data_IF_091540893851
#
_entry.id   IF_091540893851
#
_cell.length_a   1.000
_cell.length_b   1.000
_cell.length_c   1.000
_cell.angle_alpha   90.00
_cell.angle_beta   90.00
_cell.angle_gamma   90.00
#
_symmetry.space_group_name_H-M   'P 1'
#
loop_
_entity.id
_entity.type
_entity.pdbx_description
1 polymer ?
#
# COMPACT_ATOMS: atom_id res chain seq x y z
N UNK A 1 7.72 13.50 -7.65
CA UNK A 1 7.16 15.00 -7.41
C UNK A 1 8.09 16.41 -7.95
N UNK A 2 8.99 16.62 -7.37
CA UNK A 2 10.05 17.80 -7.54
C UNK A 2 10.90 16.91 -8.89
N UNK A 3 11.34 15.88 -9.09
CA UNK A 3 12.14 15.40 -10.28
C UNK A 3 10.95 15.69 -11.32
N UNK A 4 9.60 15.59 -11.34
CA UNK A 4 8.74 16.41 -12.27
C UNK A 4 8.09 17.67 -12.64
N UNK A 5 9.06 18.70 -12.22
CA UNK A 5 9.05 19.67 -12.38
C UNK A 5 7.94 20.49 -11.37
N UNK A 6 7.14 20.02 -10.64
CA UNK A 6 6.86 20.80 -9.04
C UNK A 6 7.35 21.54 -8.25
N UNK A 7 7.00 22.47 -7.71
CA UNK A 7 7.59 23.03 -6.85
C UNK A 7 7.69 22.60 -5.57
N UNK A 8 8.29 23.06 -4.35
CA UNK A 8 8.36 21.93 -3.07
C UNK A 8 7.12 22.54 -2.62
N UNK A 9 6.34 23.80 -2.56
CA UNK A 9 5.53 23.56 -1.75
C UNK A 9 4.08 22.80 -2.88
N UNK A 10 4.02 22.93 -4.04
CA UNK A 10 3.33 21.96 -5.10
C UNK A 10 3.46 20.76 -3.99
N UNK A 11 4.27 20.13 -4.40
CA UNK A 11 4.96 18.71 -4.00
C UNK A 11 4.26 18.54 -2.35
N UNK A 12 4.53 19.14 -1.42
CA UNK A 12 4.08 19.33 -0.36
C UNK A 12 2.51 19.36 -0.23
N UNK A 13 1.93 20.24 -0.89
CA UNK A 13 0.27 20.08 -1.02
C UNK A 13 0.16 19.14 -1.74
N UNK A 14 0.86 17.84 -2.48
CA UNK A 14 0.08 16.69 -3.21
C UNK A 14 0.50 15.76 -2.60
N UNK A 15 1.62 15.82 -1.17
CA UNK A 15 1.71 14.63 -0.20
C UNK A 15 0.23 14.81 0.80
N UNK A 16 0.40 16.13 1.44
CA UNK A 16 -0.88 16.19 1.98
C UNK A 16 -2.24 16.21 1.71
N UNK A 17 -2.56 16.63 0.60
CA UNK A 17 -3.75 16.24 -0.11
C UNK A 17 -4.26 14.90 -0.50
N UNK A 18 -3.11 13.78 -0.37
CA UNK A 18 -2.96 12.38 -0.95
C UNK A 18 -3.77 11.95 0.29
N UNK A 19 -2.51 12.16 1.76
CA UNK A 19 -2.67 11.76 3.12
C UNK A 19 -4.17 11.79 3.76
N UNK A 20 -5.07 13.08 2.91
CA UNK A 20 -6.39 13.46 3.82
C UNK A 20 -7.30 12.85 3.22
N UNK A 21 -7.24 12.27 2.07
CA UNK A 21 -7.93 11.29 1.02
C UNK A 21 -7.94 9.66 1.03
N UNK A 22 -6.82 9.38 2.01
CA UNK A 22 -6.11 8.33 2.12
C UNK A 22 -6.70 7.76 3.67
N UNK A 23 -6.25 9.40 5.05
CA UNK A 23 -7.27 9.03 6.37
C UNK A 23 -8.70 8.87 6.12
N UNK A 24 -9.10 9.65 5.40
CA UNK A 24 -11.07 9.23 5.26
C UNK A 24 -11.04 8.19 4.84
N UNK A 25 -10.35 6.99 3.90
CA UNK A 25 -10.95 6.17 3.59
C UNK A 25 -10.45 4.90 4.34
N UNK A 26 -9.51 5.03 5.34
CA UNK A 26 -8.92 4.22 6.21
C UNK A 26 -9.54 4.01 7.53
N UNK A 27 -10.38 5.39 7.85
CA UNK A 27 -10.94 5.53 8.76
C UNK A 27 -12.42 5.04 8.60
N UNK A 28 -13.05 5.04 7.40
CA UNK A 28 -14.21 4.29 7.21
C UNK A 28 -14.15 2.82 7.44
N UNK A 29 -13.00 2.69 6.79
CA UNK A 29 -12.57 0.61 6.77
C UNK A 29 -12.51 0.10 8.06
N UNK A 30 -11.50 0.87 8.66
CA UNK A 30 -11.18 0.58 9.70
C UNK A 30 -12.39 0.20 11.32
N UNK A 31 -13.34 1.12 11.21
CA UNK A 31 -14.52 1.06 12.22
C UNK A 31 -14.88 -0.68 12.48
N UNK A 32 -15.32 -1.14 11.54
CA UNK A 32 -15.75 -2.47 11.92
C UNK A 32 -14.55 -3.11 12.09
N UNK A 33 -13.34 -3.03 12.11
CA UNK A 33 -12.13 -4.25 12.46
C UNK A 33 -12.10 -3.64 14.19
N UNK A 34 -11.95 -2.69 14.54
CA UNK A 34 -12.02 -2.14 15.64
C UNK A 34 -13.16 -2.50 16.89
N UNK A 35 -14.29 -2.49 16.36
CA UNK A 35 -15.30 -2.73 16.84
C UNK A 35 -16.19 -4.09 17.17
N UNK A 36 -15.72 -5.01 16.28
CA UNK A 36 -16.12 -6.43 16.00
C UNK A 36 -14.55 -7.43 16.27
N UNK A 37 -13.59 -6.98 16.20
CA UNK A 37 -12.14 -7.59 16.27
C UNK A 37 -11.60 -8.12 15.66
N UNK A 38 -12.28 -8.56 14.39
CA UNK A 38 -12.10 -9.25 13.15
C UNK A 38 -11.16 -8.56 12.17
N UNK A 39 -10.35 -9.57 11.08
CA UNK A 39 -9.38 -8.45 10.31
C UNK A 39 -10.30 -8.85 9.19
N UNK A 40 -9.79 -8.08 8.27
CA UNK A 40 -10.31 -7.96 6.75
C UNK A 40 -10.66 -9.34 6.32
N UNK A 41 -10.05 -10.37 6.07
CA UNK A 41 -10.97 -11.33 5.17
C UNK A 41 -12.15 -11.99 5.82
N UNK A 42 -12.41 -11.82 7.30
CA UNK A 42 -13.62 -12.38 7.56
C UNK A 42 -14.48 -11.13 7.42
N UNK A 43 -14.23 -9.71 7.81
CA UNK A 43 -15.45 -8.43 7.76
C UNK A 43 -15.61 -8.76 6.30
N UNK A 44 -15.16 -8.80 5.41
CA UNK A 44 -15.26 -9.02 3.57
C UNK A 44 -16.51 -9.80 3.17
N UNK A 45 -16.56 -10.94 3.92
CA UNK A 45 -17.56 -12.16 4.06
C UNK A 45 -19.33 -11.39 4.11
N UNK A 46 -19.04 -9.94 4.71
CA UNK A 46 -20.65 -9.67 5.11
C UNK A 46 -21.20 -9.01 3.93
N UNK A 47 -20.10 -8.52 3.07
CA UNK A 47 -20.32 -8.02 1.09
C UNK A 47 -20.67 -9.03 0.28
N UNK A 48 -19.39 -9.83 0.40
CA UNK A 48 -19.27 -10.57 -0.73
C UNK A 48 -19.67 -12.07 -0.99
N UNK A 49 -19.95 -12.70 0.88
CA UNK A 49 -20.27 -13.76 0.83
C UNK A 49 -19.23 -14.50 1.30
N UNK A 50 -19.36 -15.54 2.22
CA UNK A 50 -18.18 -16.74 2.78
C UNK A 50 -17.45 -17.21 1.89
N UNK A 51 -17.66 -17.38 0.45
CA UNK A 51 -16.59 -18.12 -0.56
C UNK A 51 -16.55 -17.23 -1.45
N UNK A 52 -17.15 -15.78 -1.53
CA UNK A 52 -17.28 -14.92 -2.61
C UNK A 52 -15.53 -14.00 -2.00
N UNK A 53 -15.82 -13.73 -0.63
CA UNK A 53 -14.62 -13.18 0.14
C UNK A 53 -13.58 -13.87 -0.67
N UNK A 54 -13.05 -14.91 -0.77
CA UNK A 54 -11.56 -15.09 -0.78
C UNK A 54 -11.21 -14.39 -2.75
N UNK A 55 -11.81 -13.79 -3.15
CA UNK A 55 -11.59 -13.45 -4.33
C UNK A 55 -10.92 -12.16 -4.29
N UNK A 56 -11.57 -11.10 -3.43
CA UNK A 56 -11.16 -9.84 -3.39
C UNK A 56 -9.88 -10.04 -2.50
N UNK A 57 -9.95 -10.45 -1.25
CA UNK A 57 -8.83 -11.19 -0.69
C UNK A 57 -7.43 -11.54 -1.12
N UNK A 58 -7.78 -12.40 -2.05
CA UNK A 58 -6.67 -12.82 -2.62
C UNK A 58 -5.75 -11.84 -4.09
N UNK A 59 -6.87 -11.18 -4.76
CA UNK A 59 -6.51 -9.95 -5.17
C UNK A 59 -5.36 -9.04 -4.47
N UNK A 60 -6.15 -8.44 -3.15
CA UNK A 60 -5.18 -7.42 -2.56
C UNK A 60 -4.08 -8.60 -2.18
N UNK A 61 -4.25 -10.38 -1.77
CA UNK A 61 -2.64 -10.89 -1.51
C UNK A 61 -1.47 -10.56 -2.32
N UNK A 62 -2.04 -10.88 -3.77
CA UNK A 62 -1.11 -10.48 -4.96
C UNK A 62 -0.75 -9.29 -5.01
N UNK A 63 -1.55 -8.30 -4.41
CA UNK A 63 -0.71 -7.31 -4.66
C UNK A 63 -0.02 -6.62 -3.92
N UNK A 64 0.01 -6.91 -2.59
CA UNK A 64 0.96 -6.31 -1.34
C UNK A 64 2.00 -7.58 -1.71
N UNK A 65 1.98 -9.02 -2.37
CA UNK A 65 3.65 -9.76 -2.53
C UNK A 65 4.55 -9.21 -3.80
N UNK A 66 3.61 -8.55 -4.69
CA UNK A 66 4.19 -7.70 -5.48
C UNK A 66 4.91 -6.61 -5.03
N UNK A 67 4.05 -5.52 -3.82
CA UNK A 67 5.04 -4.58 -3.40
C UNK A 67 6.21 -5.53 -2.46
N UNK A 68 6.06 -6.19 -1.77
CA UNK A 68 7.05 -7.33 -0.96
C UNK A 68 8.02 -7.84 -2.19
N UNK A 69 7.44 -7.91 -3.27
CA UNK A 69 8.98 -7.75 -4.35
C UNK A 69 10.11 -6.81 -4.77
N UNK A 70 9.08 -5.72 -4.73
CA UNK A 70 9.28 -4.26 -5.32
C UNK A 70 10.50 -3.75 -4.23
N UNK A 71 9.63 -3.69 -2.81
CA UNK A 71 10.98 -3.58 -1.44
C UNK A 71 11.64 -4.42 -1.42
N UNK A 72 11.85 -5.76 -1.68
CA UNK A 72 12.80 -6.49 -1.07
C UNK A 72 14.07 -6.71 -2.67
N UNK A 73 13.53 -5.55 -3.58
CA UNK A 73 14.76 -4.91 -4.72
C UNK A 73 15.62 -3.98 -4.04
N UNK A 74 14.85 -2.88 -3.96
CA UNK A 74 15.01 -1.47 -3.39
C UNK A 74 15.81 -1.93 -2.16
N UNK A 75 15.60 -2.82 -1.34
CA UNK A 75 16.65 -2.97 -0.28
C UNK A 75 17.53 -3.82 -0.21
N UNK A 76 17.68 -4.49 -1.37
CA UNK A 76 18.57 -5.30 -1.30
C UNK A 76 19.92 -4.39 -2.15
N UNK A 77 19.53 -3.07 -2.84
CA UNK A 77 20.36 -2.05 -2.70
C UNK A 77 21.55 -1.84 -1.20
N UNK A 78 20.66 -1.51 -0.38
CA UNK A 78 21.41 -1.18 0.86
C UNK A 78 22.41 -2.59 1.35
N UNK A 79 22.32 -3.67 0.97
CA UNK A 79 23.19 -4.49 1.24
C UNK A 79 24.48 -4.74 0.30
N UNK A 80 24.19 -3.88 -1.11
CA UNK A 80 24.90 -3.91 -1.72
C UNK A 80 25.66 -3.04 -1.24
N UNK A 81 25.23 -1.79 -1.11
CA UNK A 81 25.97 -0.84 -0.88
C UNK A 81 26.93 -0.69 0.36
N UNK A 82 26.81 -1.80 1.75
CA UNK A 82 27.36 -2.41 2.55
C UNK A 82 28.71 -3.16 2.03
N UNK A 83 28.53 -4.61 1.44
CA UNK A 83 29.39 -4.58 0.91
C UNK A 83 30.17 -4.30 -0.09
N UNK A 84 29.95 -2.71 -0.74
CA UNK A 84 30.78 -2.79 -1.99
C UNK A 84 31.88 -1.50 -1.36
N UNK A 85 31.49 -1.03 0.28
CA UNK A 85 32.29 -0.35 0.94
C UNK A 85 33.55 -1.26 1.81
N UNK A 86 32.87 -2.38 2.57
CA UNK A 86 33.96 -3.38 2.48
C UNK A 86 34.76 -4.57 1.67
N UNK A 87 34.00 -4.64 0.14
CA UNK A 87 35.14 -5.32 -0.48
C UNK A 87 35.16 -4.21 -1.72
N UNK A 88 35.55 -3.69 -2.45
CA UNK A 88 36.01 -3.33 -3.47
C UNK A 88 35.74 -4.10 -5.30
N UNK A 89 35.89 -5.05 -5.08
CA UNK A 89 35.67 -5.98 -5.85
C UNK A 89 34.48 -6.29 -6.58
N UNK A 90 33.40 -5.97 -5.37
CA UNK A 90 31.53 -6.10 -5.19
C UNK A 90 31.04 -5.52 -6.35
N UNK A 91 31.84 -4.61 -6.77
CA UNK A 91 31.13 -3.57 -8.21
C UNK A 91 31.74 -4.36 -9.84
N UNK A 92 32.85 -5.10 -9.54
CA UNK A 92 33.04 -6.18 -10.79
C UNK A 92 32.10 -7.24 -11.32
N UNK A 93 31.79 -7.47 -9.97
CA UNK A 93 30.79 -8.80 -10.14
C UNK A 93 29.52 -8.29 -11.07
N UNK A 94 28.98 -7.01 -10.68
CA UNK A 94 27.87 -6.66 -11.80
C UNK A 94 28.47 -7.21 -13.68
N UNK A 95 29.76 -7.49 -13.52
CA UNK A 95 30.46 -7.50 -15.30
C UNK A 95 29.23 -8.51 -15.86
N UNK A 96 29.15 -9.54 -14.33
CA UNK A 96 28.38 -11.28 -15.37
C UNK A 96 26.82 -10.37 -14.37
N UNK A 97 26.23 -10.70 -15.97
CA UNK A 97 24.94 -10.90 -15.75
C UNK A 97 23.89 -11.90 -16.16
N UNK A 98 22.70 -11.71 -15.54
CA UNK A 98 21.37 -13.20 -15.67
C UNK A 98 20.03 -12.66 -15.12
N UNK A 99 19.40 -12.93 -16.28
CA UNK A 99 18.11 -12.48 -16.02
C UNK A 99 17.68 -10.70 -16.28
N UNK A 100 18.69 -10.07 -17.05
CA UNK A 100 18.82 -8.68 -16.59
C UNK A 100 19.10 -8.03 -15.22
N UNK A 101 20.08 -8.71 -14.38
CA UNK A 101 20.39 -8.27 -13.20
C UNK A 101 22.29 -8.63 -13.62
N UNK A 102 23.06 -7.83 -12.72
CA UNK A 102 24.32 -8.19 -12.14
C UNK A 102 24.62 -9.51 -11.08
N UNK A 103 25.49 -9.86 -11.07
CA UNK A 103 25.61 -11.22 -10.11
C UNK A 103 25.81 -10.53 -8.77
N UNK A 104 26.47 -9.34 -8.32
CA UNK A 104 26.09 -8.69 -7.28
C UNK A 104 24.67 -8.31 -7.12
N UNK A 105 23.98 -7.65 -7.74
CA UNK A 105 22.56 -7.75 -7.49
C UNK A 105 21.83 -8.58 -6.94
N UNK A 106 22.46 -9.77 -7.46
CA UNK A 106 21.47 -10.87 -7.52
C UNK A 106 21.66 -11.37 -6.13
N UNK A 107 23.13 -11.35 -5.68
CA UNK A 107 24.02 -11.94 -4.34
C UNK A 107 22.91 -11.30 -3.31
N UNK A 108 22.80 -9.54 -3.22
CA UNK A 108 22.70 -8.86 -2.42
C UNK A 108 21.28 -8.78 -2.44
N UNK A 109 20.27 -9.33 -3.26
CA UNK A 109 18.90 -10.00 -3.54
C UNK A 109 18.29 -10.84 -2.71
N UNK A 110 19.36 -12.15 -3.06
CA UNK A 110 19.36 -13.41 -2.25
C UNK A 110 19.62 -13.28 -0.87
N UNK A 111 20.56 -12.52 -0.39
CA UNK A 111 20.61 -12.35 1.18
C UNK A 111 19.77 -11.13 1.82
N UNK A 112 19.18 -10.46 1.33
CA UNK A 112 18.14 -9.53 1.66
C UNK A 112 16.47 -10.22 1.71
N UNK A 113 16.40 -11.29 0.71
CA UNK A 113 15.18 -12.46 0.52
C UNK A 113 15.45 -13.32 1.63
N UNK A 114 16.41 -13.79 2.25
CA UNK A 114 16.70 -14.71 3.47
C UNK A 114 16.48 -13.73 4.60
N UNK A 115 16.92 -12.76 4.51
CA UNK A 115 17.12 -11.96 6.01
C UNK A 115 15.23 -12.08 6.30
N UNK A 116 14.62 -11.67 5.11
CA UNK A 116 12.98 -11.51 5.62
C UNK A 116 12.22 -13.10 5.83
N UNK A 117 13.05 -13.88 5.18
CA UNK A 117 12.64 -15.52 5.48
C UNK A 117 13.18 -15.73 7.07
N UNK A 118 14.01 -15.31 7.50
CA UNK A 118 14.58 -15.71 8.72
C UNK A 118 13.58 -14.41 10.39
N UNK A 119 13.46 -13.59 9.66
CA UNK A 119 12.11 -12.72 10.46
C UNK A 119 11.08 -13.38 10.46
N UNK A 120 10.52 -14.05 9.49
CA UNK A 120 9.12 -14.44 9.16
C UNK A 120 9.39 -15.89 10.30
N UNK A 121 10.40 -16.68 9.74
CA UNK A 121 10.13 -18.17 10.42
C UNK A 121 10.34 -17.84 11.56
N UNK A 122 10.83 -17.20 12.47
CA UNK A 122 10.27 -16.58 14.06
C UNK A 122 9.19 -16.49 14.10
N UNK A 123 8.23 -16.23 13.50
CA UNK A 123 7.07 -15.80 14.03
C UNK A 123 6.69 -14.55 14.48
N UNK A 124 5.21 -13.79 14.61
CA UNK A 124 4.63 -12.72 14.70
C UNK A 124 5.19 -11.65 15.97
N UNK A 125 5.82 -12.60 17.00
CA UNK A 125 6.11 -11.78 18.26
C UNK A 125 7.62 -11.41 18.03
N UNK A 126 8.53 -12.11 16.77
CA UNK A 126 9.69 -11.38 16.74
C UNK A 126 9.61 -10.08 15.70
N UNK A 127 8.69 -10.44 14.78
CA UNK A 127 8.59 -9.20 14.03
C UNK A 127 8.10 -8.23 14.90
N UNK A 128 6.78 -7.95 16.29
CA UNK A 128 7.00 -7.14 16.31
C UNK A 128 8.27 -6.34 17.47
N UNK A 129 8.84 -7.54 17.81
CA UNK A 129 9.84 -7.14 18.77
C UNK A 129 10.98 -6.43 17.92
N UNK A 130 10.62 -6.54 16.39
CA UNK A 130 11.70 -5.87 15.56
C UNK A 130 10.99 -4.13 15.13
N UNK A 131 10.13 -4.27 15.12
CA UNK A 131 9.59 -2.99 14.95
C UNK A 131 9.61 -1.79 15.83
N UNK A 132 9.66 -2.43 17.07
CA UNK A 132 9.87 -1.47 18.21
C UNK A 132 11.26 -0.44 18.19
N UNK A 133 12.62 -1.05 17.59
CA UNK A 133 13.63 -0.37 17.00
C UNK A 133 13.55 -0.07 16.41
N UNK A 134 13.03 -0.66 15.18
CA UNK A 134 13.58 -0.29 13.57
C UNK A 134 12.81 0.95 13.37
N UNK A 135 11.64 1.37 14.23
CA UNK A 135 10.83 2.65 13.34
C UNK A 135 12.17 3.76 14.07
N UNK A 136 12.14 4.05 15.56
CA UNK A 136 12.88 5.03 15.55
C UNK A 136 14.74 5.45 14.69
N UNK A 137 14.82 3.87 14.87
CA UNK A 137 16.27 4.17 13.26
C UNK A 137 15.79 4.65 12.34
N UNK A 138 15.23 4.66 11.83
CA UNK A 138 14.13 5.22 10.28
C UNK A 138 14.15 7.00 10.25
N UNK A 139 13.80 6.72 12.01
CA UNK A 139 13.65 8.25 12.04
C UNK A 139 14.96 9.46 12.43
N UNK A 140 15.87 8.86 12.87
CA UNK A 140 17.02 9.49 13.33
C UNK A 140 18.16 9.42 11.98
N UNK A 141 17.68 7.90 10.97
CA UNK A 141 18.12 8.46 9.33
C UNK A 141 17.91 9.48 8.69
N UNK A 142 16.73 9.26 8.65
CA UNK A 142 16.02 10.56 7.78
C UNK A 142 16.11 12.14 8.38
N UNK A 143 16.27 12.28 9.30
CA UNK A 143 16.94 13.62 10.07
C UNK A 143 18.36 13.70 9.68
N UNK A 144 19.22 12.23 9.55
CA UNK A 144 20.68 12.78 9.62
C UNK A 144 20.32 13.66 7.94
N UNK A 145 20.16 13.12 7.32
CA UNK A 145 19.53 13.10 5.15
C UNK A 145 18.98 14.63 5.31
N UNK A 146 18.18 15.21 6.03
CA UNK A 146 17.59 16.33 6.43
C UNK A 146 18.84 17.47 7.04
N UNK A 147 19.07 17.19 7.64
CA UNK A 147 20.23 17.88 8.06
C UNK A 147 20.98 18.12 7.50
N UNK A 148 21.78 17.11 6.32
CA UNK A 148 22.68 17.01 5.31
C UNK A 148 21.79 18.07 4.03
N UNK A 149 20.96 18.05 3.77
CA UNK A 149 20.10 18.29 2.83
C UNK A 149 20.30 20.23 2.95
N UNK A 150 20.17 20.51 4.43
CA UNK A 150 19.89 21.59 4.69
C UNK A 150 21.06 22.40 4.64
N UNK A 151 22.42 22.34 4.87
CA UNK A 151 23.53 22.33 4.91
C UNK A 151 24.23 22.75 3.77
N UNK A 152 23.83 21.61 2.75
CA UNK A 152 23.75 22.02 1.61
C UNK A 152 23.38 22.81 0.16
N UNK A 153 22.06 23.03 1.04
CA UNK A 153 21.42 24.14 0.45
C UNK A 153 21.74 25.28 1.01
N UNK A 154 22.38 25.67 2.40
CA UNK A 154 22.90 26.67 2.54
C UNK A 154 21.45 27.65 3.57
N UNK A 155 20.84 26.56 4.21
CA UNK A 155 20.13 27.07 5.03
C UNK A 155 18.66 26.23 4.02
N UNK A 156 17.00 26.42 5.04
CA UNK A 156 15.58 25.62 5.15
C UNK A 156 15.46 26.35 4.16
N UNK A 157 15.65 27.79 3.71
CA UNK A 157 14.51 28.80 2.64
C UNK A 157 15.34 28.46 1.30
N UNK A 158 16.38 28.43 0.72
CA UNK A 158 16.37 27.91 -0.68
C UNK A 158 15.76 26.17 -0.63
N UNK A 159 15.10 25.52 0.36
CA UNK A 159 15.04 23.80 -0.01
C UNK A 159 13.58 24.44 -0.54
N UNK A 160 12.46 25.53 0.28
CA UNK A 160 11.61 26.00 -0.45
C UNK A 160 11.17 27.14 -1.39
N UNK A 161 12.30 27.67 -1.70
CA UNK A 161 12.53 29.03 -2.81
C UNK A 161 12.80 27.77 -4.62
N UNK A 162 12.43 26.61 -4.47
CA UNK A 162 12.48 25.95 -5.47
C UNK A 162 11.50 26.17 -6.49
N UNK A 163 11.56 26.93 -7.57
CA UNK A 163 10.28 27.34 -8.54
C UNK A 163 10.00 25.65 -9.31
N UNK A 164 8.44 26.21 -9.76
CA UNK A 164 7.64 24.88 -10.76
C UNK A 164 8.40 25.32 -12.04
N UNK A 165 8.63 24.19 -12.45
CA UNK A 165 8.86 23.94 -13.88
C UNK A 165 7.61 23.80 -14.68
N UNK A 166 6.80 23.70 -13.98
CA UNK A 166 5.00 23.11 -14.87
C UNK A 166 4.25 24.16 -14.49
N UNK A 167 3.61 24.01 -15.53
CA UNK A 167 2.38 25.08 -14.61
C UNK A 167 1.12 24.77 -16.03
N UNK A 168 -0.22 25.79 -15.68
CA UNK A 168 -1.46 25.36 -15.80
C UNK A 168 -2.46 24.18 -16.44
N UNK A 169 -2.45 23.12 -16.99
CA UNK A 169 -2.90 22.03 -17.52
C UNK A 169 -1.75 21.25 -17.25
N UNK A 170 -0.75 21.03 -17.34
CA UNK A 170 0.08 20.43 -17.22
C UNK A 170 1.14 20.06 -15.81
N UNK A 171 0.69 21.41 -15.10
CA UNK A 171 0.76 20.79 -13.68
C UNK A 171 -0.68 20.42 -12.79
N UNK A 172 -1.70 20.89 -13.01
CA UNK A 172 -2.95 20.12 -13.00
C UNK A 172 -3.23 18.51 -12.90
N UNK A 173 -2.40 18.30 -13.83
CA UNK A 173 -2.49 16.66 -14.65
C UNK A 173 -1.49 16.14 -13.63
N UNK A 174 -0.39 16.40 -13.68
CA UNK A 174 0.91 15.76 -13.19
C UNK A 174 0.93 15.21 -11.65
N UNK A 175 0.20 17.22 -10.83
CA UNK A 175 -0.40 16.82 -9.07
C UNK A 175 -1.51 15.88 -9.08
N UNK A 176 -2.35 15.63 -9.92
CA UNK A 176 -3.45 14.69 -9.91
C UNK A 176 -2.95 12.90 -9.71
N UNK A 177 -2.07 12.78 -11.00
CA UNK A 177 -1.42 11.52 -11.23
C UNK A 177 -1.04 11.76 -9.87
N UNK A 178 0.02 12.29 -9.00
CA UNK A 178 0.92 12.59 -7.95
C UNK A 178 0.29 12.08 -6.99
N UNK A 179 -1.24 12.66 -6.35
CA UNK A 179 -1.95 12.41 -5.39
C UNK A 179 -2.66 11.57 -5.86
N UNK A 180 -3.12 10.88 -6.77
CA UNK A 180 -3.89 9.39 -7.07
C UNK A 180 -2.84 8.09 -7.08
N UNK A 181 -1.53 8.21 -7.60
CA UNK A 181 -0.15 7.58 -7.65
C UNK A 181 0.01 7.23 -6.40
N UNK A 182 -0.03 8.10 -5.27
CA UNK A 182 0.37 8.20 -3.87
C UNK A 182 -0.57 7.34 -3.13
N UNK A 183 -2.11 7.50 -3.20
CA UNK A 183 -3.23 6.92 -2.47
C UNK A 183 -3.12 5.39 -3.12
N UNK A 184 -2.82 5.45 -4.59
CA UNK A 184 -2.82 3.94 -4.94
C UNK A 184 -1.97 2.97 -4.37
N UNK A 185 -0.64 3.35 -3.98
CA UNK A 185 0.48 2.90 -3.47
C UNK A 185 -0.09 2.46 -2.06
N UNK A 186 -1.01 3.04 -1.43
CA UNK A 186 -1.89 2.73 -0.07
C UNK A 186 -2.87 1.86 -0.25
N UNK A 187 -3.20 1.87 -1.32
CA UNK A 187 -4.82 1.06 -1.67
C UNK A 187 -4.74 -0.77 -1.01
N UNK A 188 -3.92 -1.00 -0.37
CA UNK A 188 -3.87 -2.39 -0.02
C UNK A 188 -4.24 -2.04 1.25
N UNK A 189 -3.85 -0.82 2.20
CA UNK A 189 -3.79 -0.77 3.42
C UNK A 189 -4.86 -0.50 3.68
N UNK A 190 -5.80 0.40 2.80
CA UNK A 190 -7.34 0.89 3.02
C UNK A 190 -7.98 -0.45 3.21
N UNK A 191 -8.31 -1.40 3.13
CA UNK A 191 -8.23 -2.79 2.55
C UNK A 191 -8.30 -3.44 3.88
N UNK A 192 -7.13 -3.50 4.29
CA UNK A 192 -6.93 -4.49 5.40
C UNK A 192 -6.54 -3.46 7.00
N UNK A 193 -6.79 -2.16 6.84
CA UNK A 193 -6.76 -1.60 7.86
C UNK A 193 -7.25 -2.44 8.87
N UNK A 194 -8.51 -3.08 8.56
CA UNK A 194 -9.31 -4.24 10.47
C UNK A 194 -8.42 -5.38 11.17
N UNK A 195 -7.33 -5.47 10.02
CA UNK A 195 -6.06 -6.46 10.31
C UNK A 195 -5.05 -5.79 11.72
N UNK A 196 -5.20 -4.61 11.55
CA UNK A 196 -4.53 -3.77 12.75
C UNK A 196 -5.50 -3.03 13.57
N UNK A 197 -6.60 -2.47 12.99
CA UNK A 197 -7.59 -2.13 14.18
C UNK A 197 -7.91 -2.96 15.16
N UNK A 198 -8.16 -3.95 15.01
CA UNK A 198 -8.98 -4.92 15.41
C UNK A 198 -8.40 -5.35 16.90
N UNK A 199 -7.12 -4.66 16.68
CA UNK A 199 -6.46 -5.07 18.22
C UNK A 199 -6.93 -3.53 19.37
N UNK A 200 -7.27 -2.55 18.72
CA UNK A 200 -7.59 -1.21 19.18
C UNK A 200 -8.75 -1.05 20.19
N UNK A 201 -8.46 -0.55 21.33
CA UNK A 201 -9.07 -0.66 22.86
C UNK A 201 -10.48 0.03 22.28
N UNK A 202 -10.85 1.08 21.96
CA UNK A 202 -12.03 1.81 21.39
C UNK A 202 -11.47 1.97 19.71
N UNK A 203 -12.82 2.09 19.68
CA UNK A 203 -13.09 3.64 18.18
C UNK A 203 -12.90 4.77 17.95
N UNK A 204 -12.42 5.45 20.01
CA UNK A 204 -12.44 6.51 19.66
C UNK A 204 -10.49 6.45 19.60
N UNK A 205 -9.55 5.60 20.38
CA UNK A 205 -8.43 5.18 20.34
C UNK A 205 -7.67 5.08 18.60
N UNK A 206 -8.91 3.70 17.94
CA UNK A 206 -8.40 3.57 16.76
C UNK A 206 -8.60 5.13 15.85
N UNK A 207 -9.57 5.87 16.03
CA UNK A 207 -9.78 7.06 14.89
C UNK A 207 -8.67 8.13 15.18
N UNK A 208 -8.33 8.06 17.13
CA UNK A 208 -7.02 9.45 17.41
C UNK A 208 -5.89 8.59 16.89
N UNK A 209 -5.91 7.79 16.97
CA UNK A 209 -4.20 6.67 16.76
C UNK A 209 -4.51 7.00 15.22
N UNK A 210 -5.30 6.85 14.08
CA UNK A 210 -5.42 6.62 12.76
C UNK A 210 -4.49 8.23 12.37
N UNK A 211 -5.59 9.55 12.97
CA UNK A 211 -5.68 10.64 12.74
C UNK A 211 -4.89 11.92 13.01
N UNK A 212 -3.53 10.84 13.95
CA UNK A 212 -2.26 11.57 14.36
C UNK A 212 -1.12 10.77 13.76
N UNK A 213 -1.26 10.04 13.89
CA UNK A 213 -0.26 9.12 13.49
C UNK A 213 0.13 8.75 12.13
N UNK A 214 -0.74 8.79 11.02
CA UNK A 214 -1.09 8.56 9.60
C UNK A 214 -0.56 9.63 9.02
N UNK A 215 -1.44 10.77 9.16
CA UNK A 215 -1.28 11.77 8.25
C UNK A 215 0.19 12.31 8.48
N UNK A 216 0.28 12.83 10.30
CA UNK A 216 1.38 13.64 10.63
C UNK A 216 2.92 12.71 10.13
N UNK A 217 2.60 11.48 10.19
CA UNK A 217 3.84 11.14 10.26
C UNK A 217 4.20 10.68 8.27
N UNK A 218 3.43 10.53 7.73
CA UNK A 218 3.23 10.55 6.29
C UNK A 218 3.40 11.82 5.48
N UNK A 219 3.15 12.66 6.29
CA UNK A 219 3.43 13.93 5.89
C UNK A 219 4.81 14.43 5.77
N UNK A 220 5.28 14.25 7.34
CA UNK A 220 6.66 14.05 7.77
C UNK A 220 7.78 13.48 7.20
N UNK A 221 7.55 12.61 6.72
CA UNK A 221 8.85 11.55 5.78
C UNK A 221 8.16 12.31 4.47
N UNK A 222 7.21 12.78 3.98
CA UNK A 222 6.89 13.11 2.81
C UNK A 222 7.94 14.57 2.87
N UNK A 223 7.53 15.30 3.42
CA UNK A 223 8.45 16.32 3.74
C UNK A 223 9.88 16.14 3.33
N UNK A 224 10.48 14.89 4.39
CA UNK A 224 11.86 14.73 4.51
C UNK A 224 12.31 14.23 3.25
N UNK A 225 11.49 13.38 2.59
CA UNK A 225 11.81 12.78 1.02
C UNK A 225 12.34 14.43 0.01
N UNK A 226 10.98 15.15 0.34
CA UNK A 226 11.27 16.58 -0.55
C UNK A 226 12.21 17.55 -0.13
N UNK A 227 12.96 17.59 0.73
CA UNK A 227 14.15 18.18 1.40
C UNK A 227 15.32 17.53 0.99
N UNK A 228 15.34 15.68 1.23
CA UNK A 228 16.41 15.15 0.73
C UNK A 228 16.58 15.60 -0.78
N UNK A 229 15.41 15.39 -1.62
CA UNK A 229 15.13 15.12 -3.04
C UNK A 229 16.11 17.13 -3.17
N UNK A 230 15.76 17.76 -3.14
CA UNK A 230 16.11 19.10 -3.32
C UNK A 230 17.39 19.36 -2.67
N UNK A 231 17.83 18.67 -1.83
CA UNK A 231 19.34 18.66 -1.40
C UNK A 231 20.24 18.06 -2.36
N UNK A 232 19.89 17.30 -2.74
CA UNK A 232 20.78 16.02 -4.18
C UNK A 232 20.94 17.05 -5.18
N UNK A 233 20.11 17.55 -5.84
CA UNK A 233 19.99 18.76 -6.63
C UNK A 233 20.83 19.90 -6.75
N UNK A 234 20.73 20.53 -5.76
CA UNK A 234 21.37 21.21 -4.85
C UNK A 234 23.21 20.98 -4.93
N UNK A 235 23.24 19.70 -4.35
CA UNK A 235 24.77 19.00 -4.17
C UNK A 235 25.37 18.75 -5.50
N UNK A 236 24.72 17.62 -6.40
CA UNK A 236 24.64 17.01 -7.88
C UNK A 236 23.81 17.48 -8.87
N UNK A 237 23.46 18.31 -8.88
CA UNK A 237 22.91 18.88 -9.90
C UNK A 237 22.00 18.51 -10.75
N UNK A 238 21.23 16.92 -9.81
CA UNK A 238 20.06 16.10 -10.41
C UNK A 238 19.44 16.08 -9.18
N UNK A 239 18.21 15.72 -9.39
CA UNK A 239 17.31 14.53 -8.71
C UNK A 239 17.64 13.50 -8.48
N UNK A 240 17.76 12.74 -7.14
CA UNK A 240 18.14 11.49 -6.76
C UNK A 240 17.43 11.32 -5.80
N UNK A 241 16.56 10.07 -6.17
CA UNK A 241 14.69 9.43 -5.41
C UNK A 241 15.28 8.68 -4.17
N UNK A 242 16.48 7.52 -5.02
CA UNK A 242 16.52 6.26 -3.72
C UNK A 242 17.48 6.75 -3.24
N UNK A 243 17.11 6.83 -1.77
CA UNK A 243 18.34 6.79 -0.61
C UNK A 243 19.35 6.33 -0.92
N UNK A 244 19.23 5.07 -1.18
CA UNK A 244 20.39 4.13 -0.97
C UNK A 244 21.60 4.89 -2.41
N UNK A 245 20.97 5.31 -3.53
CA UNK A 245 22.06 6.39 -4.31
C UNK A 245 22.67 7.07 -4.13
N UNK A 246 21.69 7.84 -2.62
CA UNK A 246 21.85 9.19 -2.48
C UNK A 246 23.57 9.21 -1.45
N UNK A 247 23.42 7.85 -0.45
CA UNK A 247 24.14 7.11 -0.07
C UNK A 247 25.56 7.22 -0.42
N UNK A 248 25.20 6.48 -1.74
CA UNK A 248 26.60 5.98 -2.71
C UNK A 248 27.05 7.44 -3.21
N UNK A 249 26.81 8.28 -3.29
CA UNK A 249 27.70 9.88 -3.54
C UNK A 249 28.30 10.60 -1.94
N UNK A 250 28.52 9.27 -1.46
CA UNK A 250 29.28 9.83 0.02
C UNK A 250 30.36 8.49 0.13
N UNK A 251 31.25 7.82 -1.24
CA UNK A 251 31.62 7.12 -1.15
C UNK A 251 32.99 6.85 -0.45
N UNK A 252 33.58 8.13 -0.16
CA UNK A 252 34.78 8.69 0.52
C UNK A 252 34.37 9.20 1.78
N UNK A 253 33.47 8.54 2.35
CA UNK A 253 33.24 8.40 3.72
C UNK A 253 32.48 7.23 3.82
N UNK A 254 33.21 5.97 4.01
CA UNK A 254 33.01 4.60 4.27
C UNK A 254 32.01 4.51 5.75
N UNK A 255 32.23 5.16 6.65
CA UNK A 255 31.46 4.88 7.77
C UNK A 255 29.91 5.91 7.76
N UNK A 256 29.72 6.75 6.89
CA UNK A 256 28.16 7.36 6.79
C UNK A 256 27.57 6.26 5.97
N UNK A 257 28.10 5.59 4.54
CA UNK A 257 27.39 4.70 4.06
C UNK A 257 26.96 3.27 4.46
N UNK A 258 27.83 2.99 5.63
CA UNK A 258 27.91 2.16 6.14
C UNK A 258 26.57 1.81 7.30
N UNK A 259 26.62 2.87 8.03
CA UNK A 259 25.82 3.28 9.18
C UNK A 259 24.08 3.89 7.92
N UNK A 260 24.42 4.41 6.96
CA UNK A 260 23.27 5.00 6.02
C UNK A 260 22.17 3.42 5.85
N UNK A 261 23.56 2.60 5.20
CA UNK A 261 22.80 2.01 4.60
C UNK A 261 22.46 0.46 5.26
N UNK A 262 22.86 0.63 6.12
CA UNK A 262 22.67 -0.41 7.12
C UNK A 262 21.22 -0.10 7.93
N UNK A 263 20.81 1.33 8.25
CA UNK A 263 19.76 1.72 8.64
C UNK A 263 18.88 1.53 7.62
N UNK A 264 18.92 1.91 6.29
CA UNK A 264 17.75 1.51 5.24
C UNK A 264 17.64 0.24 5.24
N UNK A 265 18.49 -0.65 5.43
CA UNK A 265 18.52 -1.83 5.17
C UNK A 265 17.31 -2.57 6.30
N UNK A 266 17.82 -1.68 7.33
CA UNK A 266 16.46 -2.15 8.57
C UNK A 266 15.27 -1.48 8.43
N UNK A 267 15.04 -0.56 7.81
CA UNK A 267 14.29 0.05 7.83
C UNK A 267 13.13 -0.56 6.87
N UNK A 268 13.68 -0.64 5.28
CA UNK A 268 13.25 -1.28 4.33
C UNK A 268 12.66 -2.54 5.10
N UNK A 269 13.37 -3.40 5.36
CA UNK A 269 13.12 -5.18 6.37
C UNK A 269 11.92 -5.23 6.87
N UNK A 270 11.97 -3.97 8.34
CA UNK A 270 10.96 -3.37 8.88
C UNK A 270 9.31 -3.52 8.04
N UNK A 271 9.04 -2.43 7.73
CA UNK A 271 8.07 -1.59 6.85
C UNK A 271 7.83 -3.52 5.76
N UNK A 272 8.34 -3.48 5.05
CA UNK A 272 7.98 -4.77 4.35
C UNK A 272 7.41 -6.04 4.76
N UNK A 273 7.97 -6.43 6.06
CA UNK A 273 7.39 -7.30 6.66
C UNK A 273 6.10 -7.24 6.91
N UNK A 274 5.82 -6.03 7.50
CA UNK A 274 4.86 -5.87 8.24
C UNK A 274 3.74 -5.61 7.04
N UNK A 275 3.77 -4.72 5.95
CA UNK A 275 2.78 -4.49 5.29
C UNK A 275 2.61 -4.89 4.17
N UNK A 276 3.91 -5.85 3.66
CA UNK A 276 3.46 -6.96 2.54
C UNK A 276 4.07 -8.46 2.73
N UNK A 277 4.19 -9.00 3.99
CA UNK A 277 4.20 -10.51 4.04
C UNK A 277 3.25 -10.74 5.22
N UNK A 278 2.95 -10.21 6.29
CA UNK A 278 2.15 -10.45 7.45
C UNK A 278 0.87 -10.67 6.77
N UNK A 279 0.10 -9.94 5.89
CA UNK A 279 -1.11 -9.55 5.94
C UNK A 279 -1.59 -10.22 4.77
N UNK A 280 -0.85 -10.61 3.64
CA UNK A 280 -0.71 -11.91 2.78
C UNK A 280 -0.61 -12.79 3.44
N UNK A 281 0.08 -13.23 4.79
CA UNK A 281 0.03 -14.76 5.46
C UNK A 281 -1.67 -15.09 5.91
N UNK A 282 -1.35 -13.68 6.59
CA UNK A 282 -3.60 -13.81 7.23
C UNK A 282 -4.53 -14.23 6.08
N UNK A 283 -4.31 -13.70 4.94
CA UNK A 283 -5.31 -13.99 3.64
C UNK A 283 -5.05 -15.06 3.02
N UNK A 284 -3.79 -15.85 3.27
CA UNK A 284 -3.82 -17.06 2.60
C UNK A 284 -4.25 -18.43 3.96
N UNK A 285 -4.11 -17.51 5.00
CA UNK A 285 -4.53 -18.78 6.30
C UNK A 285 -6.24 -18.93 6.03
N UNK A 286 -6.43 -17.40 5.67
CA UNK A 286 -8.17 -17.32 5.73
C UNK A 286 -8.30 -18.48 4.33
N UNK A 287 -7.60 -18.61 3.49
CA UNK A 287 -7.93 -19.64 2.49
C UNK A 287 -7.85 -21.05 2.41
N UNK A 288 -6.86 -21.37 3.25
CA UNK A 288 -6.70 -22.91 3.24
C UNK A 288 -6.26 -23.17 4.95
N UNK A 289 -7.21 -22.78 6.26
CA UNK A 289 -6.65 -22.84 7.66
C UNK A 289 -6.37 -23.92 7.90
N UNK A 290 -6.86 -24.91 7.73
CA UNK A 290 -6.35 -26.61 7.51
C UNK A 290 -4.87 -26.83 7.55
N UNK A 291 -4.04 -26.05 6.79
CA UNK A 291 -2.87 -26.84 6.20
C UNK A 291 -1.91 -25.50 6.54
N UNK A 292 -2.23 -24.48 6.64
CA UNK A 292 -1.46 -23.00 6.45
C UNK A 292 -1.64 -22.27 8.13
N UNK A 293 -0.24 -21.80 8.79
CA UNK A 293 -0.16 -21.51 9.42
C UNK A 293 0.68 -19.87 9.12
N UNK A 294 1.20 -18.89 9.92
CA UNK A 294 1.92 -17.88 10.12
C UNK A 294 2.86 -17.97 9.37
N UNK A 295 4.00 -18.80 9.69
CA UNK A 295 5.31 -19.06 8.53
C UNK A 295 4.92 -19.51 7.40
N UNK A 296 4.61 -20.38 7.58
CA UNK A 296 4.40 -21.46 6.01
C UNK A 296 3.60 -20.50 5.36
N UNK A 297 2.48 -19.65 5.52
CA UNK A 297 1.99 -18.80 4.56
C UNK A 297 3.13 -17.33 3.87
N UNK A 298 3.77 -16.92 4.92
CA UNK A 298 4.40 -15.76 5.08
C UNK A 298 5.66 -16.35 4.44
N UNK A 299 6.28 -17.47 4.44
CA UNK A 299 7.33 -18.11 3.41
C UNK A 299 6.78 -18.18 1.52
N UNK A 300 5.74 -18.80 1.65
CA UNK A 300 5.02 -18.77 0.33
C UNK A 300 4.91 -17.49 -0.34
N UNK A 301 4.38 -16.64 0.69
CA UNK A 301 4.33 -15.22 0.05
C UNK A 301 5.48 -14.23 -0.73
N UNK A 302 6.88 -14.58 0.20
CA UNK A 302 8.04 -14.48 -0.06
C UNK A 302 8.76 -15.32 -1.09
N UNK A 303 8.19 -16.57 -1.53
CA UNK A 303 9.00 -17.25 -2.60
C UNK A 303 7.77 -16.84 -3.97
N UNK A 304 6.46 -16.75 -3.85
CA UNK A 304 5.77 -16.05 -4.92
C UNK A 304 6.40 -14.58 -4.75
N UNK A 305 7.05 -13.71 -3.94
CA UNK A 305 7.36 -12.68 -4.65
C UNK A 305 8.35 -12.23 -5.86
N UNK A 306 9.02 -13.36 -5.54
CA UNK A 306 10.17 -13.28 -6.64
C UNK A 306 10.13 -13.30 -8.05
N UNK A 307 8.59 -14.06 -8.75
CA UNK A 307 8.22 -14.00 -9.73
C UNK A 307 7.91 -12.61 -10.45
N UNK A 308 7.90 -11.31 -9.59
CA UNK A 308 7.09 -10.30 -9.96
C UNK A 308 8.83 -9.72 -10.01
N UNK A 309 10.00 -10.15 -10.65
CA UNK A 309 10.84 -9.89 -11.14
C UNK A 309 10.60 -7.96 -11.55
N UNK A 310 11.19 -7.42 -10.14
CA UNK A 310 11.11 -6.27 -9.92
C UNK A 310 12.11 -5.47 -10.90
N UNK A 311 13.34 -5.83 -11.01
CA UNK A 311 14.79 -5.35 -11.39
C UNK A 311 14.59 -5.19 -13.10
N UNK A 312 13.52 -6.24 -13.97
CA UNK A 312 13.04 -5.48 -15.04
C UNK A 312 12.06 -4.27 -15.62
N UNK A 313 11.69 -3.65 -14.59
CA UNK A 313 10.73 -2.61 -15.37
C UNK A 313 10.75 -1.54 -13.98
N UNK A 314 11.63 -1.93 -12.81
CA UNK A 314 11.34 -0.70 -11.95
C UNK A 314 12.13 0.75 -11.97
N UNK A 315 13.04 0.72 -13.11
CA UNK A 315 13.64 1.81 -13.92
C UNK A 315 12.76 2.19 -14.40
N UNK A 316 11.58 2.29 -14.66
CA UNK A 316 10.76 3.09 -15.32
C UNK A 316 9.48 3.75 -15.00
N UNK A 317 9.91 4.62 -14.93
CA UNK A 317 9.41 6.08 -13.53
C UNK A 317 7.58 5.50 -14.39
N UNK A 318 7.02 5.69 -15.54
CA UNK A 318 5.76 5.89 -15.82
C UNK A 318 5.04 4.58 -15.56
N UNK A 319 5.90 3.70 -15.83
CA UNK A 319 5.10 2.09 -15.64
C UNK A 319 4.57 2.03 -13.98
N UNK A 320 5.56 2.30 -12.98
CA UNK A 320 5.62 2.52 -12.19
C UNK A 320 4.42 2.54 -11.41
N UNK A 321 3.64 4.27 -11.90
CA UNK A 321 2.63 5.02 -11.96
C UNK A 321 1.56 4.85 -12.34
N UNK A 322 1.94 3.79 -13.68
CA UNK A 322 0.79 2.73 -14.25
C UNK A 322 -0.03 2.17 -13.59
N UNK A 323 0.72 0.88 -13.11
CA UNK A 323 0.73 -0.05 -11.76
C UNK A 323 0.14 0.06 -10.72
N UNK A 324 0.68 1.49 -10.20
CA UNK A 324 0.59 2.01 -8.67
C UNK A 324 -1.52 2.20 -8.99
N UNK A 325 -1.44 3.09 -9.85
CA UNK A 325 -3.28 3.45 -10.60
C UNK A 325 -3.80 2.02 -10.77
N UNK A 326 -3.44 1.35 -11.60
CA UNK A 326 -4.18 0.21 -11.73
C UNK A 326 -4.77 -0.41 -10.47
N UNK A 327 -3.45 -0.63 -9.46
CA UNK A 327 -4.01 -1.20 -7.95
C UNK A 327 -5.10 -0.94 -7.38
N UNK A 328 -4.79 0.81 -7.50
CA UNK A 328 -5.69 1.64 -6.72
C UNK A 328 -7.17 1.36 -7.80
N UNK A 329 -7.35 1.23 -8.88
CA UNK A 329 -8.51 1.46 -9.58
C UNK A 329 -8.81 -0.34 -9.93
N UNK A 330 -7.85 -0.82 -8.91
CA UNK A 330 -8.86 -2.54 -8.93
C UNK A 330 -9.28 -2.83 -7.19
N UNK A 331 -8.55 -1.75 -6.13
CA UNK A 331 -8.59 -1.98 -4.91
C UNK A 331 -10.16 -0.92 -4.27
N UNK A 332 -10.32 0.09 -5.03
CA UNK A 332 -10.95 1.24 -5.24
C UNK A 332 -12.38 0.58 -5.10
N UNK A 333 -12.91 0.32 -5.74
CA UNK A 333 -14.27 -0.77 -5.76
C UNK A 333 -15.02 -1.62 -4.40
N UNK A 334 -13.68 -1.97 -4.18
CA UNK A 334 -13.96 -3.40 -3.04
C UNK A 334 -13.97 -2.38 -2.08
N UNK A 335 -13.05 -1.20 -1.79
CA UNK A 335 -13.39 -0.45 -0.66
C UNK A 335 -14.59 0.82 -0.49
N UNK A 336 -15.11 0.57 -1.44
CA UNK A 336 -16.58 1.37 -1.68
C UNK A 336 -17.89 0.57 -1.31
N UNK A 337 -17.49 -0.72 -1.36
CA UNK A 337 -18.36 -2.14 -1.45
C UNK A 337 -18.03 -2.35 0.04
N UNK A 338 -17.47 -2.07 0.82
CA UNK A 338 -17.09 -2.40 2.14
C UNK A 338 -17.55 -1.05 2.98
N UNK A 339 -16.79 -0.08 2.83
CA UNK A 339 -18.02 1.09 3.56
C UNK A 339 -19.43 1.25 3.16
N UNK A 340 -19.68 1.23 1.95
CA UNK A 340 -21.02 1.19 1.83
C UNK A 340 -21.96 0.21 2.60
N UNK A 341 -21.66 -0.65 2.42
CA UNK A 341 -22.05 -2.47 3.25
C UNK A 341 -22.00 -1.92 4.93
N UNK A 342 -21.39 -1.87 5.17
CA UNK A 342 -21.31 -1.67 6.59
C UNK A 342 -21.85 -0.28 7.22
N UNK A 343 -21.73 0.71 6.59
CA UNK A 343 -22.80 2.35 7.18
C UNK A 343 -24.04 2.71 6.29
N UNK A 344 -24.32 1.89 5.11
CA UNK A 344 -25.63 2.10 4.76
C UNK A 344 -26.34 1.10 4.26
N UNK A 345 -25.86 -0.54 4.38
CA UNK A 345 -26.58 -1.92 3.93
C UNK A 345 -27.04 -2.08 5.50
N UNK A 346 -26.23 -2.32 6.48
CA UNK A 346 -26.10 -2.80 7.66
C UNK A 346 -26.12 -1.83 8.71
N UNK A 347 -26.11 -0.84 8.45
CA UNK A 347 -26.50 0.47 9.34
C UNK A 347 -25.44 0.21 10.64
N UNK A 348 -24.20 0.16 10.57
CA UNK A 348 -22.71 -0.41 11.04
C UNK A 348 -23.39 -1.27 12.50
N UNK A 349 -24.19 -2.22 12.23
CA UNK A 349 -24.42 -3.53 13.00
C UNK A 349 -24.07 -4.51 12.05
N UNK A 350 -23.17 -5.37 12.26
CA UNK A 350 -22.68 -6.58 11.84
C UNK A 350 -23.63 -8.12 12.86
N UNK A 351 -23.76 -9.07 12.31
CA UNK A 351 -24.42 -10.00 13.13
C UNK A 351 -22.98 -11.21 13.42
N UNK A 352 -22.28 -11.15 14.47
CA UNK A 352 -20.81 -11.91 14.41
C UNK A 352 -21.34 -13.42 14.35
N UNK A 353 -22.24 -14.05 14.50
CA UNK A 353 -22.86 -15.15 13.85
C UNK A 353 -22.95 -15.43 12.63
N UNK A 354 -23.62 -14.54 12.14
CA UNK A 354 -23.27 -14.94 10.31
C UNK A 354 -21.95 -15.13 9.89
N UNK A 355 -20.77 -14.34 10.78
CA UNK A 355 -19.73 -14.32 9.49
C UNK A 355 -19.12 -16.29 9.85
N UNK A 356 -19.50 -16.94 11.13
CA UNK A 356 -18.88 -18.42 11.20
C UNK A 356 -19.93 -19.47 10.56
N UNK A 357 -21.49 -19.31 10.35
CA UNK A 357 -22.09 -20.44 10.22
C UNK A 357 -22.41 -20.17 8.24
N UNK A 358 -22.61 -21.10 7.89
CA UNK A 358 -23.11 -21.61 6.58
C UNK A 358 -23.98 -21.27 6.28
N UNK A 359 -25.54 -21.06 6.89
CA UNK A 359 -26.47 -20.31 6.86
C UNK A 359 -27.22 -18.98 7.47
N UNK A 360 -25.71 -18.39 7.59
CA UNK A 360 -26.43 -16.92 7.91
C UNK A 360 -26.13 -15.88 7.42
N UNK A 361 -26.77 -14.65 7.72
CA UNK A 361 -27.10 -13.59 6.65
C UNK A 361 -26.08 -13.46 5.55
N UNK A 362 -24.69 -14.06 5.70
CA UNK A 362 -24.01 -13.65 4.66
C UNK A 362 -23.36 -14.96 3.87
N UNK A 363 -24.49 -15.50 3.58
CA UNK A 363 -24.37 -16.78 2.83
C UNK A 363 -25.04 -16.38 1.27
N UNK A 364 -25.69 -15.43 1.44
CA UNK A 364 -26.04 -15.20 0.05
C UNK A 364 -26.33 -16.55 -1.22
N UNK A 365 -26.17 -15.96 -2.05
CA UNK A 365 -26.24 -17.64 -3.13
C UNK A 365 -24.95 -18.58 -3.07
N UNK A 366 -25.51 -19.32 -1.94
CA UNK A 366 -24.24 -20.63 -2.02
C UNK A 366 -23.02 -20.13 -1.47
N UNK A 367 -22.91 -19.01 -0.56
CA UNK A 367 -21.55 -18.26 0.00
C UNK A 367 -21.08 -16.99 -1.40
N UNK A 368 -22.08 -16.96 -2.07
CA UNK A 368 -21.56 -15.96 -3.14
C UNK A 368 -22.65 -14.90 -3.18
N UNK A 369 -22.27 -13.70 -3.35
CA UNK A 369 -23.11 -12.26 -3.24
C UNK A 369 -22.54 -11.82 -4.85
N UNK A 370 -23.47 -11.68 -5.65
CA UNK A 370 -23.56 -11.81 -7.09
C UNK A 370 -23.12 -10.22 -7.49
N UNK A 371 -24.28 -9.38 -6.68
CA UNK A 371 -24.53 -7.88 -6.27
C UNK A 371 -22.79 -7.28 -5.91
N UNK A 372 -22.16 -7.69 -5.37
CA UNK A 372 -20.98 -7.43 -5.04
C UNK A 372 -19.90 -7.43 -6.13
N UNK A 373 -20.13 -8.81 -6.71
CA UNK A 373 -19.15 -8.91 -7.59
C UNK A 373 -19.61 -7.62 -9.55
N UNK A 374 -20.66 -8.08 -9.34
CA UNK A 374 -21.21 -6.50 -10.21
C UNK A 374 -20.92 -5.41 -9.98
N UNK A 375 -20.96 -5.11 -8.81
CA UNK A 375 -20.58 -3.79 -8.66
C UNK A 375 -18.86 -3.21 -8.40
N UNK A 376 -18.39 -4.55 -8.17
CA UNK A 376 -16.78 -4.23 -7.82
C UNK A 376 -16.31 -4.56 -9.69
N UNK A 377 -16.77 -5.51 -10.44
CA UNK A 377 -16.43 -5.17 -11.70
C UNK A 377 -16.54 -3.75 -12.36
N UNK A 378 -17.58 -3.40 -12.08
CA UNK A 378 -18.34 -1.78 -12.83
C UNK A 378 -17.39 -0.92 -12.68
N UNK A 379 -17.05 -0.91 -10.91
CA UNK A 379 -16.10 0.12 -10.56
C UNK A 379 -14.79 -0.47 -11.10
N UNK A 380 -13.91 -1.67 -11.33
CA UNK A 380 -13.01 -1.84 -12.04
C UNK A 380 -12.73 -1.23 -13.41
N UNK A 381 -13.96 -1.57 -13.99
CA UNK A 381 -14.27 -0.95 -15.69
C UNK A 381 -14.16 0.30 -15.59
N UNK A 382 -14.82 1.24 -15.20
CA UNK A 382 -14.74 2.51 -15.01
C UNK A 382 -13.45 3.47 -14.81
N UNK A 383 -12.77 2.26 -13.07
CA UNK A 383 -11.58 2.83 -12.68
C UNK A 383 -10.06 3.08 -13.95
N UNK A 384 -10.38 2.03 -14.74
CA UNK A 384 -9.39 1.70 -15.57
C UNK A 384 -9.76 1.31 -16.98
N UNK A 385 -10.78 2.06 -17.31
CA UNK A 385 -11.15 1.86 -18.76
C UNK A 385 -10.36 3.19 -19.45
N UNK A 386 -9.57 4.29 -19.21
CA UNK A 386 -8.78 5.05 -19.67
C UNK A 386 -7.22 4.04 -19.81
N UNK A 387 -6.62 3.01 -19.35
CA UNK A 387 -5.64 2.52 -19.74
C UNK A 387 -5.46 1.76 -21.19
N UNK A 388 -6.83 1.34 -21.39
CA UNK A 388 -7.30 0.77 -22.53
C UNK A 388 -7.98 1.68 -23.70
N UNK A 389 -8.50 2.69 -23.13
CA UNK A 389 -8.92 3.49 -24.51
C UNK A 389 -8.74 4.86 -23.76
N UNK A 390 -7.71 5.26 -25.25
CA UNK A 390 -6.90 6.33 -25.28
C UNK A 390 -8.17 7.69 -25.03
N UNK A 391 -9.22 7.91 -25.62
CA UNK A 391 -10.00 8.74 -25.54
C UNK A 391 -10.88 8.94 -23.62
N UNK A 392 -10.67 7.93 -22.89
CA UNK A 392 -10.77 8.25 -21.53
C UNK A 392 -9.78 7.88 -20.59
N UNK A 393 -8.09 8.38 -21.01
CA UNK A 393 -7.30 8.31 -20.38
C UNK A 393 -7.14 9.56 -19.48
N UNK A 394 -8.08 10.43 -19.50
CA UNK A 394 -8.33 11.28 -18.24
C UNK A 394 -8.94 10.52 -17.42
N UNK A 395 -9.57 9.95 -16.95
CA UNK A 395 -10.71 8.65 -16.26
C UNK A 395 -9.41 8.06 -15.67
N UNK A 396 -8.74 7.52 -16.21
CA UNK A 396 -7.48 7.21 -15.35
C UNK A 396 -6.78 7.88 -14.40
N UNK A 397 -6.39 9.11 -14.50
CA UNK A 397 -6.00 9.85 -13.46
C UNK A 397 -6.31 9.92 -12.60
N UNK A 398 -8.58 9.66 -12.05
CA UNK A 398 -9.26 9.65 -10.96
C UNK A 398 -9.67 7.84 -10.82
N UNK A 399 -8.71 7.33 -10.95
CA UNK A 399 -8.60 5.52 -11.24
C UNK A 399 -9.75 5.03 -9.61
N UNK A 400 -8.56 5.61 -8.46
CA UNK A 400 -8.68 5.45 -7.38
C UNK A 400 -10.34 5.66 -6.58
N UNK A 401 -10.79 7.23 -6.96
CA UNK A 401 -11.82 8.00 -6.63
C UNK A 401 -13.39 6.99 -7.67
N UNK A 402 -13.07 7.05 -8.81
CA UNK A 402 -14.05 6.49 -9.33
C UNK A 402 -14.18 4.98 -9.03
N UNK A 403 -13.40 4.29 -8.78
CA UNK A 403 -13.48 2.77 -8.52
C UNK A 403 -14.28 3.07 -6.77
N UNK A 404 -13.98 3.35 -5.66
CA UNK A 404 -14.59 4.04 -4.85
C UNK A 404 -16.14 4.23 -4.73
N UNK A 405 -16.29 5.12 -5.64
CA UNK A 405 -17.66 6.02 -5.79
C UNK A 405 -18.15 4.96 -6.49
N UNK A 406 -18.15 4.46 -7.95
CA UNK A 406 -18.90 3.88 -8.88
C UNK A 406 -19.18 2.55 -8.16
N UNK A 407 -18.46 1.85 -7.68
CA UNK A 407 -18.19 0.52 -6.55
C UNK A 407 -19.38 0.50 -5.70
N UNK A 408 -19.48 1.49 -5.21
CA UNK A 408 -19.83 1.55 -3.39
C UNK A 408 -21.41 1.96 -3.83
N UNK A 409 -21.27 3.15 -4.81
CA UNK A 409 -22.90 3.48 -5.26
C UNK A 409 -23.92 1.91 -6.18
N UNK A 410 -22.81 1.34 -7.14
CA UNK A 410 -23.56 0.36 -7.36
C UNK A 410 -24.13 -0.82 -6.88
N UNK A 411 -23.25 -1.01 -5.63
CA UNK A 411 -23.32 -1.78 -4.43
C UNK A 411 -24.58 -1.36 -3.64
N UNK A 412 -24.73 -0.01 -3.59
CA UNK A 412 -26.01 0.54 -2.91
C UNK A 412 -27.23 0.37 -3.29
N UNK A 413 -27.44 0.41 -4.30
CA UNK A 413 -28.26 0.23 -5.66
C UNK A 413 -28.87 -1.39 -5.62
N UNK A 414 -27.84 -2.07 -5.84
CA UNK A 414 -28.27 -3.30 -6.07
C UNK A 414 -28.30 -3.70 -4.78
N UNK A 415 -28.14 -3.47 -3.50
CA UNK A 415 -28.40 -4.66 -2.41
C UNK A 415 -29.95 -3.51 -1.54
N UNK A 416 -29.98 -2.43 -1.92
CA UNK A 416 -31.59 -1.47 -1.58
C UNK A 416 -32.81 -2.66 -2.36
N UNK A 417 -32.67 -2.62 -3.30
CA UNK A 417 -33.16 -3.17 -4.41
C UNK A 417 -34.10 -4.38 -4.10
N UNK A 418 -33.01 -5.59 -3.02
CA UNK A 418 -33.27 -6.39 -2.79
C UNK A 418 -33.98 -6.61 -1.56
N UNK A 419 -33.89 -5.66 -0.63
CA UNK A 419 -34.74 -4.98 0.56
C UNK A 419 -35.67 -4.81 0.54
N UNK A 420 -36.06 -4.00 -0.59
CA UNK A 420 -37.10 -3.71 -1.07
C UNK A 420 -38.29 -4.57 -1.38
N UNK A 421 -37.81 -5.47 -2.07
CA UNK A 421 -37.96 -6.66 -2.92
C UNK A 421 -39.34 -7.73 -1.79
N UNK A 422 -38.05 -7.79 -0.86
CA UNK A 422 -38.30 -8.82 0.67
C UNK A 422 -39.33 -8.28 0.85
N UNK A 423 -39.60 -7.26 1.32
CA UNK A 423 -40.27 -6.21 1.97
C UNK A 423 -41.60 -6.62 1.12
N UNK A 424 -41.85 -6.15 0.09
CA UNK A 424 -42.94 -6.22 -1.04
C UNK A 424 -43.91 -8.05 -0.55
N UNK A 425 -42.46 -8.66 -0.99
CA UNK A 425 -43.31 -9.83 -0.58
C UNK A 425 -43.59 -10.62 0.58
N UNK A 426 -43.05 -9.85 1.62
CA UNK A 426 -44.12 -9.92 2.80
C UNK A 426 -44.81 -9.54 3.32
N UNK A 427 -45.12 -8.32 2.58
CA UNK A 427 -46.53 -7.86 2.88
C UNK A 427 -47.47 -8.70 2.05
N UNK A 428 -46.97 -8.74 0.99
CA UNK A 428 -48.06 -9.52 0.06
C UNK A 428 -48.36 -10.76 0.52
N UNK A 429 -47.59 -11.63 0.98
CA UNK A 429 -48.18 -12.85 1.79
C UNK A 429 -48.96 -12.55 2.92
N UNK A 430 -49.01 -11.80 3.46
CA UNK A 430 -49.68 -11.26 5.23
C UNK A 430 -51.33 -10.45 4.35
N UNK A 431 -51.58 -10.39 3.42
CA UNK A 431 -52.47 -9.98 2.59
C UNK A 431 -53.37 -11.03 2.00
N UNK A 432 -52.82 -12.13 1.79
CA UNK A 432 -52.99 -13.46 0.50
C UNK A 432 -53.18 -14.00 1.67
N UNK A 433 -53.16 -14.22 3.23
CA UNK A 433 -53.89 -14.83 4.56
C UNK A 433 -54.78 -14.34 5.40
N UNK A 434 -55.09 -13.50 5.11
CA UNK A 434 -56.19 -12.60 5.50
C UNK A 434 -57.41 -12.67 4.31
#
# INVERSE_FOLDING_TARGET
LIAIGMSTWQALAAVIISNVFLIVALWFNSAAGAKYGLPFPVLIRASFGYKGAHFPVMIRAVIAIFWFSVQTYLGSKAVGAIISVVYPVWDSLGAYSFLGMGLNDWIGFAAFWLMHAWVVSHGMERVRNFELWAGPLVIVLALGLVFWSIKVANGIGPIFSVEAKISGGAFWNSFLIGVTGMIGGFATLVLNIPDLTRFAKSQKDQAIGQAVGLPIMMTFFGLMSIMITVGTIRAFGKPITNPVEVLLQFKDQPVVVLLGAFALLVATLSVNVVANVVSPAYDLINLVPSKLNFVKAGIISIIVGVFFAPWLWINNANLIFTIAGAIGGTLGPVAGIMIVDYYLIQNRRYDLNSFFVKDGDYTYRNGWNPRAFVAMILGAIVALIGLVVPALQSLYTYNWFLGIIVGGLTYYFLMRSKQNQAVSTSVGKKVSNE
#
